data_IF_082687838574
#
_entry.id   IF_082687838574
#
_cell.length_a   1.000
_cell.length_b   1.000
_cell.length_c   1.000
_cell.angle_alpha   90.00
_cell.angle_beta   90.00
_cell.angle_gamma   90.00
#
_symmetry.space_group_name_H-M   'P 1'
#
loop_
_entity.id
_entity.type
_entity.pdbx_description
1 polymer ?
#
# COMPACT_ATOMS: atom_id res chain seq x y z
N UNK A 1 -30.54 -13.94 -33.57
CA UNK A 1 -29.61 -13.86 -32.85
C UNK A 1 -28.89 -15.10 -33.19
N UNK A 2 -27.53 -14.06 -32.95
CA UNK A 2 -26.15 -14.62 -34.18
C UNK A 2 -25.93 -15.75 -33.22
N UNK A 3 -26.17 -17.60 -34.24
CA UNK A 3 -25.59 -18.62 -33.46
C UNK A 3 -24.34 -18.55 -33.29
N UNK A 4 -22.65 -17.94 -33.22
CA UNK A 4 -21.78 -17.48 -32.66
C UNK A 4 -21.43 -16.83 -31.83
N UNK A 5 -22.47 -15.92 -31.11
CA UNK A 5 -22.26 -15.42 -29.55
C UNK A 5 -22.13 -16.55 -28.10
N UNK A 6 -20.50 -16.13 -28.02
CA UNK A 6 -20.01 -16.82 -27.15
C UNK A 6 -20.39 -16.22 -25.99
N UNK A 7 -21.82 -17.22 -25.44
CA UNK A 7 -22.56 -16.94 -23.70
C UNK A 7 -21.44 -16.51 -22.78
N UNK A 8 -19.98 -16.28 -22.63
CA UNK A 8 -19.19 -15.97 -21.57
C UNK A 8 -18.13 -15.20 -22.27
N UNK A 9 -17.25 -14.19 -21.80
CA UNK A 9 -16.84 -13.15 -22.57
C UNK A 9 -15.33 -14.31 -22.14
N UNK A 10 -14.46 -14.28 -22.89
CA UNK A 10 -12.87 -14.90 -22.59
C UNK A 10 -12.16 -13.65 -22.46
N UNK A 11 -12.65 -12.90 -22.25
CA UNK A 11 -11.88 -11.67 -21.66
C UNK A 11 -11.43 -11.70 -20.51
N UNK A 12 -10.01 -11.33 -20.04
CA UNK A 12 -9.59 -11.17 -18.69
C UNK A 12 -10.37 -10.52 -17.97
N UNK A 13 -10.91 -10.20 -16.79
CA UNK A 13 -11.85 -9.84 -16.07
C UNK A 13 -10.39 -8.34 -15.69
N UNK A 14 -10.82 -7.15 -15.93
CA UNK A 14 -10.08 -6.52 -15.52
C UNK A 14 -9.90 -6.55 -13.88
N UNK A 15 -8.78 -6.63 -13.45
CA UNK A 15 -8.21 -6.60 -11.84
C UNK A 15 -8.69 -4.88 -11.62
N UNK A 16 -9.12 -4.94 -10.38
CA UNK A 16 -9.10 -4.11 -9.58
C UNK A 16 -8.07 -3.87 -8.52
N UNK A 17 -6.89 -2.83 -9.43
CA UNK A 17 -5.57 -2.91 -8.81
C UNK A 17 -5.55 -1.06 -8.04
N UNK A 18 -5.74 -1.14 -6.54
CA UNK A 18 -6.04 -0.05 -6.23
C UNK A 18 -4.32 -0.17 -5.60
N UNK A 19 -3.54 0.67 -6.37
CA UNK A 19 -2.11 1.07 -6.21
C UNK A 19 -2.09 1.48 -4.94
N UNK A 20 -1.42 1.20 -3.22
CA UNK A 20 -1.32 2.11 -1.94
C UNK A 20 -0.85 2.95 -2.26
N UNK A 21 -1.00 3.71 -1.18
CA UNK A 21 0.37 5.03 -0.94
C UNK A 21 1.07 4.60 -0.48
N UNK A 22 2.69 5.35 -1.62
CA UNK A 22 3.86 4.94 -1.10
C UNK A 22 4.99 5.91 -1.28
N UNK A 23 5.75 6.18 0.12
CA UNK A 23 6.82 7.49 0.17
C UNK A 23 7.60 6.50 -1.35
N UNK A 24 7.37 7.39 -2.57
CA UNK A 24 8.29 7.48 -4.20
C UNK A 24 8.40 8.99 -4.41
N UNK A 25 9.51 9.22 -3.91
CA UNK A 25 9.79 10.68 -4.76
C UNK A 25 9.90 11.14 -6.05
N UNK A 26 9.31 11.55 -7.11
CA UNK A 26 9.22 12.26 -8.33
C UNK A 26 9.62 11.24 -9.10
N UNK A 27 9.26 9.61 -8.81
CA UNK A 27 9.80 8.65 -9.64
C UNK A 27 9.21 8.04 -11.19
N UNK A 28 9.16 8.06 -11.85
CA UNK A 28 8.55 7.48 -13.20
C UNK A 28 8.36 6.24 -13.36
N UNK A 29 8.75 5.58 -11.72
CA UNK A 29 8.79 3.95 -11.47
C UNK A 29 7.62 3.71 -10.16
N UNK A 30 7.07 4.96 -10.18
CA UNK A 30 6.41 4.26 -8.80
C UNK A 30 5.43 3.17 -8.82
N UNK A 31 4.52 3.04 -9.83
CA UNK A 31 3.63 2.23 -10.14
C UNK A 31 4.22 0.97 -10.35
N UNK A 32 5.28 0.75 -10.92
CA UNK A 32 6.09 -0.65 -11.13
C UNK A 32 6.62 -1.03 -9.68
N UNK A 33 7.32 -0.13 -9.09
CA UNK A 33 7.96 -0.96 -7.81
C UNK A 33 7.00 -0.73 -6.62
N UNK A 34 5.56 -0.61 -6.54
CA UNK A 34 4.82 -0.79 -5.92
C UNK A 34 4.06 -2.51 -6.51
N UNK A 35 4.29 -2.21 -7.88
CA UNK A 35 3.42 -3.66 -8.20
C UNK A 35 4.49 -4.83 -8.14
N UNK A 36 5.95 -4.69 -7.81
CA UNK A 36 6.66 -5.69 -7.56
C UNK A 36 6.96 -5.98 -6.13
N UNK A 37 6.43 -5.12 -4.89
CA UNK A 37 6.48 -5.17 -3.65
C UNK A 37 5.11 -6.25 -3.57
N UNK A 38 4.10 -5.80 -4.08
CA UNK A 38 2.50 -6.30 -3.74
C UNK A 38 2.78 -8.31 -4.69
N UNK A 39 3.67 -8.25 -6.14
CA UNK A 39 3.59 -9.18 -6.61
C UNK A 39 4.67 -10.42 -5.82
N UNK A 40 5.12 -9.30 -4.64
CA UNK A 40 6.47 -10.50 -4.03
C UNK A 40 5.72 -11.07 -2.60
N UNK A 41 4.81 -10.09 -1.92
CA UNK A 41 3.70 -10.23 -1.01
C UNK A 41 2.74 -11.11 -1.82
N UNK A 42 2.81 -11.38 -2.54
CA UNK A 42 1.60 -12.74 -2.86
C UNK A 42 2.01 -13.53 -3.47
N UNK A 43 3.90 -13.94 -3.34
CA UNK A 43 4.49 -15.17 -4.13
C UNK A 43 5.16 -15.53 -2.57
N UNK A 44 6.63 -15.54 -2.68
CA UNK A 44 7.62 -15.53 -2.35
C UNK A 44 7.65 -14.91 -0.47
N UNK A 45 6.93 -13.91 -0.49
CA UNK A 45 6.86 -12.90 0.98
C UNK A 45 5.82 -12.78 1.36
N UNK A 46 4.62 -14.07 0.78
CA UNK A 46 3.18 -14.44 1.46
C UNK A 46 2.74 -14.18 3.11
N UNK A 47 3.65 -14.44 3.58
CA UNK A 47 3.96 -14.96 5.39
C UNK A 47 3.65 -13.39 6.13
N UNK A 48 4.58 -12.11 5.21
CA UNK A 48 4.64 -11.26 5.77
C UNK A 48 3.01 -10.19 6.43
N UNK A 49 2.38 -10.06 5.68
CA UNK A 49 1.07 -9.99 5.75
C UNK A 49 0.00 -10.76 6.24
N UNK A 50 0.21 -12.01 7.08
CA UNK A 50 -0.27 -13.04 7.33
C UNK A 50 -0.17 -12.63 8.50
N UNK A 51 0.98 -12.55 9.09
CA UNK A 51 1.66 -12.37 10.61
C UNK A 51 1.12 -10.69 11.33
N UNK A 52 1.49 -10.89 12.14
CA UNK A 52 1.13 -9.65 13.36
C UNK A 52 2.16 -9.55 14.53
N UNK A 53 3.18 -8.28 13.50
CA UNK A 53 4.37 -8.38 14.67
C UNK A 53 4.29 -7.70 16.08
N UNK A 54 4.38 -8.05 17.15
CA UNK A 54 4.68 -7.58 18.51
C UNK A 54 4.39 -6.07 18.33
N UNK A 55 5.33 -5.55 18.19
CA UNK A 55 5.20 -3.98 17.62
C UNK A 55 4.78 -3.25 16.60
N UNK A 56 3.92 -4.39 15.98
CA UNK A 56 3.23 -3.56 14.79
C UNK A 56 2.63 -2.15 15.13
N UNK A 57 1.88 -2.34 16.24
CA UNK A 57 1.11 -1.00 16.76
C UNK A 57 1.76 0.25 16.72
N UNK A 58 3.07 0.17 17.17
CA UNK A 58 4.09 1.33 16.75
C UNK A 58 3.74 1.85 15.72
N UNK A 59 4.01 0.61 14.66
CA UNK A 59 3.88 1.35 12.87
C UNK A 59 2.52 1.50 12.27
N UNK A 60 1.42 0.79 12.72
CA UNK A 60 0.14 0.94 12.45
C UNK A 60 -0.59 0.00 13.21
N UNK A 61 -1.57 1.52 13.83
CA UNK A 61 -2.71 0.85 14.44
C UNK A 61 -3.90 -0.18 14.47
N UNK A 62 -4.06 0.12 13.16
CA UNK A 62 -4.97 -0.67 12.51
C UNK A 62 -4.57 -2.19 11.83
N UNK A 63 -3.42 -2.72 11.81
CA UNK A 63 -3.18 -3.27 11.23
C UNK A 63 -3.84 -4.46 11.96
N UNK A 64 -4.47 -5.07 12.70
CA UNK A 64 -4.61 -5.71 13.60
C UNK A 64 -5.71 -6.41 13.10
N UNK A 65 -6.84 -5.09 12.39
CA UNK A 65 -8.33 -5.30 11.82
C UNK A 65 -7.98 -5.13 10.05
N UNK A 66 -6.93 -4.73 9.99
CA UNK A 66 -7.01 -4.87 8.43
C UNK A 66 -6.92 -5.67 7.64
N UNK A 67 -7.78 -5.48 6.35
CA UNK A 67 -7.85 -6.53 5.72
C UNK A 67 -6.22 -6.73 4.74
N UNK A 68 -6.36 -8.04 4.13
CA UNK A 68 -5.20 -8.43 3.48
C UNK A 68 -4.63 -6.77 2.90
N UNK A 69 -5.13 -6.70 1.65
CA UNK A 69 -4.79 -5.65 1.41
C UNK A 69 -4.69 -4.37 2.15
N UNK A 70 -5.19 -4.11 3.00
CA UNK A 70 -4.22 -3.06 3.73
C UNK A 70 -3.40 -3.23 4.22
N UNK A 71 -2.87 -4.45 4.68
CA UNK A 71 -1.62 -5.52 5.10
C UNK A 71 -0.66 -5.63 4.24
N UNK A 72 -0.89 -6.06 3.22
CA UNK A 72 0.15 -5.41 1.91
C UNK A 72 0.39 -3.74 1.57
N UNK A 73 -0.25 -2.80 1.89
CA UNK A 73 -0.32 -2.11 1.87
C UNK A 73 0.58 -1.18 2.49
N UNK A 74 0.93 -1.45 4.21
CA UNK A 74 1.34 -1.01 4.87
C UNK A 74 2.76 -1.70 4.42
N UNK A 75 3.23 -2.68 4.04
CA UNK A 75 4.32 -3.34 3.60
C UNK A 75 4.68 -2.30 2.51
N UNK A 76 4.25 -2.16 1.61
CA UNK A 76 4.70 -1.27 0.64
C UNK A 76 5.24 -0.03 0.97
N UNK A 77 4.13 0.67 2.07
CA UNK A 77 4.67 2.03 2.83
C UNK A 77 5.67 1.55 3.32
N UNK A 78 6.18 0.87 4.30
CA UNK A 78 7.02 0.49 4.86
C UNK A 78 8.58 0.52 4.47
N UNK A 79 8.58 -0.09 3.12
CA UNK A 79 9.61 -0.12 2.26
C UNK A 79 10.26 0.87 1.04
N UNK A 80 8.94 1.67 0.96
CA UNK A 80 9.02 2.92 -0.07
C UNK A 80 10.07 4.03 0.88
N UNK A 81 9.40 4.14 2.54
CA UNK A 81 10.21 4.92 3.52
C UNK A 81 11.46 4.51 3.60
N UNK A 82 11.78 3.06 4.03
CA UNK A 82 13.22 2.18 4.17
C UNK A 82 13.95 2.85 2.59
N UNK A 83 13.19 2.73 1.57
CA UNK A 83 14.28 2.82 0.57
C UNK A 83 14.14 4.38 0.37
N UNK A 84 13.98 5.48 1.00
CA UNK A 84 14.42 6.50 0.92
C UNK A 84 15.62 7.19 2.30
N UNK A 85 15.46 6.09 2.88
CA UNK A 85 16.58 5.98 3.73
C UNK A 85 17.51 5.43 3.69
N UNK A 86 17.66 4.61 2.67
CA UNK A 86 18.76 3.52 2.23
C UNK A 86 19.16 4.47 0.78
N UNK A 87 18.42 4.86 0.09
CA UNK A 87 19.11 5.40 -1.41
C UNK A 87 18.41 6.19 -2.05
N UNK A 88 17.68 7.14 -1.12
CA UNK A 88 16.56 8.59 -1.88
C UNK A 88 16.54 8.22 -3.28
N UNK A 89 15.53 6.70 -3.30
CA UNK A 89 14.75 6.21 -4.16
C UNK A 89 15.67 5.77 -5.60
N UNK A 90 17.04 6.08 -5.25
CA UNK A 90 17.72 6.06 -6.85
C UNK A 90 18.31 4.36 -6.51
N UNK A 91 17.70 3.88 -8.25
CA UNK A 91 17.84 2.00 -8.20
C UNK A 91 19.19 2.17 -8.31
N UNK A 92 20.10 2.84 -9.13
CA UNK A 92 21.78 2.67 -9.70
C UNK A 92 22.79 3.14 -8.22
N UNK A 93 21.97 3.68 -7.10
CA UNK A 93 22.65 3.80 -5.81
C UNK A 93 23.43 2.69 -5.68
N UNK A 94 24.74 3.27 -5.00
CA UNK A 94 25.96 2.09 -4.92
C UNK A 94 26.69 2.35 -3.51
N UNK A 95 26.24 1.59 -2.03
CA UNK A 95 26.53 2.48 -1.05
C UNK A 95 27.82 2.10 -0.28
N UNK A 96 28.30 2.05 0.52
CA UNK A 96 29.34 1.36 1.70
C UNK A 96 30.37 1.44 1.51
N UNK A 97 31.11 2.26 -0.11
CA UNK A 97 32.63 1.91 0.18
C UNK A 97 32.24 0.88 -1.42
N UNK A 98 31.18 0.80 -2.37
CA UNK A 98 31.06 0.30 -3.38
C UNK A 98 30.88 -1.65 -3.16
N UNK A 99 30.26 -1.47 -2.26
CA UNK A 99 28.98 -3.00 -1.32
C UNK A 99 27.70 -3.22 -1.87
N UNK A 100 27.50 -2.03 -0.94
CA UNK A 100 26.03 -2.44 -1.23
C UNK A 100 24.69 -1.85 -2.66
N UNK A 101 24.19 -2.43 -2.83
CA UNK A 101 23.71 -1.77 -4.49
C UNK A 101 21.97 -1.45 -4.44
N UNK A 102 21.50 -0.64 -5.08
CA UNK A 102 20.35 -0.57 -5.60
C UNK A 102 19.56 0.61 -4.26
N UNK A 103 17.60 0.19 -4.31
CA UNK A 103 16.80 0.82 -3.68
C UNK A 103 16.73 0.62 -2.29
N UNK A 104 17.52 -0.38 -1.84
CA UNK A 104 17.26 -0.98 -0.27
C UNK A 104 18.64 -1.49 -0.07
N UNK A 105 19.80 -1.11 -0.84
CA UNK A 105 20.77 -1.26 -0.77
C UNK A 105 21.59 -2.13 -0.04
N UNK A 106 21.14 -3.61 -1.00
CA UNK A 106 21.57 -4.76 -0.42
C UNK A 106 22.98 -5.36 -1.09
N UNK A 107 23.92 -6.01 -0.11
CA UNK A 107 25.12 -6.79 -0.43
C UNK A 107 24.97 -7.95 -1.22
N UNK A 108 25.57 -8.10 -2.41
CA UNK A 108 25.53 -9.34 -3.32
C UNK A 108 25.66 -10.79 -2.71
N UNK A 109 26.09 -10.90 -1.31
CA UNK A 109 26.45 -11.94 -0.68
C UNK A 109 25.50 -12.38 0.00
N UNK A 110 24.76 -11.67 0.50
CA UNK A 110 23.12 -11.70 0.86
C UNK A 110 22.37 -11.70 0.03
N UNK A 111 22.60 -11.35 -0.90
CA UNK A 111 21.37 -11.50 -1.81
C UNK A 111 21.81 -13.39 -2.73
N UNK A 112 22.74 -13.82 -2.23
CA UNK A 112 22.96 -15.25 -2.76
C UNK A 112 22.65 -16.09 -1.80
N UNK A 113 22.95 -15.68 -0.21
CA UNK A 113 22.27 -16.39 0.78
C UNK A 113 21.45 -16.54 0.74
N UNK A 114 20.42 -15.73 0.78
CA UNK A 114 19.03 -15.71 0.93
C UNK A 114 18.36 -16.32 -0.74
N UNK A 115 18.94 -16.84 -1.52
CA UNK A 115 18.31 -17.48 -2.71
C UNK A 115 17.94 -16.25 -3.68
N UNK A 116 17.99 -14.87 -3.44
CA UNK A 116 17.76 -14.09 -4.32
C UNK A 116 17.77 -14.58 -5.86
N UNK A 117 16.95 -13.72 -6.59
CA UNK A 117 17.12 -13.46 -8.48
C UNK A 117 18.06 -13.03 -8.79
N UNK A 118 18.62 -11.81 -8.04
CA UNK A 118 19.51 -10.54 -7.98
C UNK A 118 20.73 -10.99 -7.33
N UNK A 119 21.74 -11.52 -8.04
CA UNK A 119 23.13 -11.97 -7.11
C UNK A 119 24.07 -11.21 -7.49
N UNK A 120 24.51 -10.25 -8.24
CA UNK A 120 25.41 -9.70 -8.24
C UNK A 120 25.13 -8.05 -8.07
N UNK A 121 25.46 -7.14 -7.91
CA UNK A 121 26.01 -5.55 -8.07
C UNK A 121 25.17 -4.97 -8.90
N UNK A 122 25.34 -5.33 -10.10
CA UNK A 122 24.84 -4.74 -11.40
C UNK A 122 23.37 -5.89 -11.29
N UNK A 123 22.77 -6.85 -11.18
CA UNK A 123 21.42 -7.51 -10.72
C UNK A 123 20.87 -5.99 -10.00
N UNK A 124 21.46 -6.26 -8.50
CA UNK A 124 20.59 -5.18 -7.98
C UNK A 124 20.20 -3.79 -8.04
N UNK A 125 20.94 -3.49 -9.23
CA UNK A 125 20.55 -2.60 -9.52
C UNK A 125 19.12 -2.18 -10.99
N UNK A 126 18.89 -3.33 -10.61
CA UNK A 126 17.69 -3.39 -11.29
C UNK A 126 16.60 -3.24 -10.23
N UNK A 127 15.34 -2.14 -10.04
CA UNK A 127 14.37 -1.82 -8.85
C UNK A 127 13.74 -2.92 -8.35
N UNK A 128 12.82 -3.47 -9.39
CA UNK A 128 12.08 -4.51 -9.05
C UNK A 128 12.79 -5.84 -8.51
N UNK A 129 14.08 -6.85 -8.93
CA UNK A 129 14.31 -7.51 -8.64
C UNK A 129 15.15 -7.26 -7.08
N UNK A 130 15.79 -6.03 -7.09
CA UNK A 130 15.97 -5.30 -5.33
C UNK A 130 14.81 -5.32 -4.82
N UNK A 131 13.78 -5.13 -4.37
CA UNK A 131 12.65 -4.97 -4.14
C UNK A 131 11.88 -6.38 -3.70
N UNK A 132 11.97 -7.26 -4.67
CA UNK A 132 11.86 -8.66 -4.51
C UNK A 132 12.69 -9.53 -3.97
N UNK A 133 14.02 -9.30 -3.73
CA UNK A 133 15.05 -9.73 -3.01
C UNK A 133 14.85 -9.11 -1.09
N UNK A 134 14.72 -7.44 -1.22
CA UNK A 134 14.13 -7.06 -0.08
C UNK A 134 13.47 -7.66 0.79
N UNK A 135 12.12 -8.30 0.17
CA UNK A 135 11.07 -9.07 0.43
C UNK A 135 11.29 -10.61 0.98
N UNK A 136 11.93 -10.86 0.26
CA UNK A 136 12.91 -12.46 0.37
C UNK A 136 13.57 -12.59 1.94
N UNK A 137 14.54 -11.38 1.75
CA UNK A 137 15.18 -11.12 3.36
C UNK A 137 14.40 -11.05 4.41
N UNK A 138 13.18 -10.13 4.62
CA UNK A 138 11.82 -9.54 5.10
C UNK A 138 11.14 -10.87 5.71
N UNK A 139 10.94 -11.84 4.62
CA UNK A 139 10.08 -13.07 4.86
C UNK A 139 10.39 -14.16 5.79
N UNK A 140 12.00 -14.08 6.33
CA UNK A 140 12.81 -14.41 6.86
C UNK A 140 13.36 -13.97 7.80
N UNK A 141 12.95 -12.93 8.37
CA UNK A 141 13.71 -12.29 9.53
C UNK A 141 12.75 -11.49 10.54
N UNK A 142 11.66 -11.27 9.53
CA UNK A 142 10.26 -10.94 10.46
C UNK A 142 9.44 -11.83 11.20
N UNK A 143 8.79 -12.96 10.49
CA UNK A 143 8.86 -13.91 11.05
C UNK A 143 9.37 -14.95 11.99
N UNK A 144 10.80 -15.20 11.71
CA UNK A 144 11.68 -15.86 12.83
C UNK A 144 11.42 -14.67 13.97
N UNK A 145 11.32 -13.34 13.78
CA UNK A 145 11.93 -12.59 15.49
C UNK A 145 10.50 -12.21 15.94
N UNK A 146 9.13 -11.98 15.19
CA UNK A 146 8.12 -11.77 15.49
C UNK A 146 7.82 -9.98 15.85
N UNK A 147 8.79 -9.24 15.39
CA UNK A 147 8.83 -7.96 15.26
C UNK A 147 9.01 -7.43 13.86
N UNK A 148 8.53 -5.94 13.72
CA UNK A 148 8.89 -4.91 12.38
C UNK A 148 10.39 -4.57 12.84
N UNK A 149 10.93 -4.06 13.94
CA UNK A 149 12.27 -3.53 14.64
C UNK A 149 12.46 -3.44 16.17
N UNK A 150 13.01 -4.65 16.53
CA UNK A 150 13.86 -4.28 17.80
C UNK A 150 15.55 -5.15 17.86
N UNK A 151 16.41 -3.96 18.69
CA UNK A 151 17.70 -4.22 17.99
C UNK A 151 17.92 -4.53 16.88
N UNK A 152 18.40 -5.86 16.57
CA UNK A 152 18.55 -6.37 15.28
C UNK A 152 17.94 -7.67 14.69
N UNK A 153 16.94 -7.25 15.35
CA UNK A 153 15.38 -8.18 15.09
C UNK A 153 14.62 -7.68 13.75
N UNK A 154 13.90 -8.58 12.98
CA UNK A 154 13.12 -8.17 11.89
C UNK A 154 13.72 -7.53 10.61
N UNK A 155 13.33 -6.66 10.42
CA UNK A 155 13.74 -5.47 9.57
C UNK A 155 15.21 -5.24 9.69
N UNK A 156 15.07 -4.66 11.00
CA UNK A 156 16.66 -4.48 11.57
C UNK A 156 17.70 -5.21 11.72
N UNK A 157 17.67 -6.98 11.16
CA UNK A 157 18.24 -7.39 10.65
C UNK A 157 19.53 -7.35 9.91
N UNK A 158 18.63 -6.43 8.57
CA UNK A 158 19.51 -6.49 7.31
C UNK A 158 19.86 -5.02 7.10
N UNK A 159 18.57 -4.31 7.48
CA UNK A 159 18.86 -2.76 7.27
C UNK A 159 18.73 -1.31 8.40
N UNK A 160 20.10 -0.99 8.33
CA UNK A 160 20.87 0.12 8.89
C UNK A 160 20.28 1.27 9.49
N UNK A 161 19.06 1.82 8.67
CA UNK A 161 18.23 2.93 8.82
C UNK A 161 17.62 2.64 10.38
N UNK A 162 17.28 1.06 10.54
CA UNK A 162 16.44 1.24 11.69
C UNK A 162 17.00 0.89 13.21
N UNK A 163 18.84 1.19 12.74
CA UNK A 163 19.53 1.75 14.05
C UNK A 163 19.63 2.63 13.95
N UNK A 164 19.62 3.82 13.64
CA UNK A 164 18.98 5.03 13.83
C UNK A 164 17.56 5.65 14.30
N UNK A 165 17.95 6.17 15.78
CA UNK A 165 16.68 6.56 16.11
C UNK A 165 15.81 7.61 15.36
N UNK A 166 16.69 8.32 14.61
CA UNK A 166 15.81 9.52 14.07
C UNK A 166 15.12 8.80 12.61
N UNK A 167 15.74 7.84 11.94
CA UNK A 167 15.61 7.48 10.54
C UNK A 167 14.64 6.75 10.75
N UNK A 168 14.58 5.68 11.98
CA UNK A 168 13.50 4.57 12.47
C UNK A 168 11.75 5.61 12.67
N UNK A 169 11.94 6.73 13.54
CA UNK A 169 10.86 6.87 13.82
C UNK A 169 10.22 8.13 12.36
N UNK A 170 11.11 8.36 11.94
CA UNK A 170 10.87 9.40 10.25
C UNK A 170 10.22 8.12 9.42
N UNK A 171 10.77 6.83 9.39
CA UNK A 171 9.68 5.40 9.11
C UNK A 171 8.56 5.44 9.49
N UNK A 172 8.34 5.05 11.09
CA UNK A 172 7.19 4.73 11.29
C UNK A 172 6.32 5.93 11.30
N UNK A 173 6.60 7.11 11.56
CA UNK A 173 5.72 8.43 11.75
C UNK A 173 4.99 8.67 9.95
N UNK A 174 5.92 7.95 9.40
CA UNK A 174 5.27 8.39 7.70
C UNK A 174 4.31 7.17 7.29
N UNK A 175 4.66 5.93 7.86
CA UNK A 175 3.53 4.37 7.93
C UNK A 175 2.60 4.83 8.36
N UNK A 176 2.58 5.01 9.69
CA UNK A 176 1.37 5.67 10.97
C UNK A 176 0.22 6.44 9.88
N UNK A 177 0.96 7.69 9.74
CA UNK A 177 0.06 8.12 9.25
C UNK A 177 -0.73 7.64 8.18
N UNK A 178 -0.49 6.77 7.20
CA UNK A 178 -1.28 6.43 6.03
C UNK A 178 -2.83 5.83 6.06
N UNK A 179 -3.79 6.36 5.64
CA UNK A 179 -4.81 5.87 5.68
C UNK A 179 -5.32 4.56 5.69
N UNK A 180 -4.51 3.11 5.22
CA UNK A 180 -4.79 2.24 5.58
C UNK A 180 -3.84 1.89 7.38
N UNK A 181 -3.57 2.90 7.96
CA UNK A 181 -2.91 2.58 9.36
C UNK A 181 -3.49 3.22 10.46
N UNK A 182 -4.48 4.61 9.81
CA UNK A 182 -5.38 5.14 10.49
C UNK A 182 -6.59 4.52 10.30
N UNK A 183 -7.10 3.65 9.94
CA UNK A 183 -8.62 2.76 10.01
C UNK A 183 -9.25 3.33 8.93
N UNK A 184 -9.02 5.02 8.31
CA UNK A 184 -9.79 5.44 7.50
C UNK A 184 -10.36 4.62 6.51
N UNK A 185 -9.59 3.96 5.74
CA UNK A 185 -10.19 3.14 4.74
C UNK A 185 -11.40 2.00 5.42
N UNK A 186 -12.14 1.99 6.41
CA UNK A 186 -13.12 1.41 7.23
C UNK A 186 -13.74 2.24 7.35
N UNK A 187 -13.91 3.30 8.24
CA UNK A 187 -15.10 4.31 8.45
C UNK A 187 -15.73 4.78 6.61
N UNK A 188 -14.77 4.78 5.46
CA UNK A 188 -15.87 5.83 4.67
C UNK A 188 -15.97 4.96 3.75
N UNK A 189 -16.22 3.34 3.92
CA UNK A 189 -16.87 2.59 3.26
C UNK A 189 -18.57 2.57 3.52
N UNK A 190 -19.42 2.50 2.85
CA UNK A 190 -20.62 2.31 3.26
C UNK A 190 -20.98 1.55 3.55
N UNK A 191 -21.52 1.21 5.11
CA UNK A 191 -22.33 0.12 5.19
C UNK A 191 -23.33 -0.46 4.51
N UNK A 192 -23.26 -1.54 4.38
CA UNK A 192 -24.64 -2.34 3.78
C UNK A 192 -26.10 -1.76 4.19
N UNK A 193 -26.98 -1.70 4.33
CA UNK A 193 -28.57 -0.95 4.91
C UNK A 193 -28.66 -2.82 5.51
N UNK A 194 -28.87 -2.34 6.75
CA UNK A 194 -29.51 -4.03 7.29
C UNK A 194 -30.57 -4.30 6.88
N UNK A 195 -31.18 -5.46 6.53
CA UNK A 195 -31.93 -6.16 5.83
C UNK A 195 -33.41 -5.90 6.67
N UNK A 196 -33.52 -5.95 7.62
CA UNK A 196 -34.40 -6.04 8.84
C UNK A 196 -34.96 -4.42 8.72
N UNK A 197 -34.53 -3.56 8.49
CA UNK A 197 -35.04 -2.30 7.86
C UNK A 197 -36.41 -2.84 7.12
N UNK A 198 -36.21 -4.11 5.63
CA UNK A 198 -37.67 -3.92 5.18
C UNK A 198 -38.40 -4.86 5.75
N UNK A 199 -38.02 -5.42 6.68
CA UNK A 199 -39.40 -6.89 7.80
C UNK A 199 -39.90 -5.74 8.77
N UNK A 200 -39.57 -4.66 9.19
CA UNK A 200 -39.93 -3.69 10.20
C UNK A 200 -40.68 -2.83 10.12
N UNK A 201 -41.24 -2.81 9.33
CA UNK A 201 -42.23 -1.36 8.35
C UNK A 201 -43.80 -1.85 7.50
N UNK A 202 -44.57 -2.78 7.65
CA UNK A 202 -45.59 -3.26 6.98
C UNK A 202 -46.84 -1.95 7.05
N UNK A 203 -46.47 -1.18 6.33
CA UNK A 203 -47.16 0.13 5.95
C UNK A 203 -46.77 1.28 5.64
N UNK A 204 -45.34 1.54 6.04
CA UNK A 204 -45.07 3.06 5.61
C UNK A 204 -44.82 3.52 4.06
N UNK A 205 -44.89 2.15 2.87
CA UNK A 205 -44.32 2.55 1.66
C UNK A 205 -45.79 2.04 1.12
N UNK A 206 -47.00 2.06 1.65
CA UNK A 206 -48.15 1.31 0.62
C UNK A 206 -48.79 2.78 0.34
N UNK A 207 -48.22 3.85 0.59
CA UNK A 207 -49.15 5.40 -0.37
C UNK A 207 -47.85 6.14 -0.92
N UNK A 208 -46.47 5.37 -1.14
CA UNK A 208 -45.37 5.82 -2.19
C UNK A 208 -45.70 6.19 -3.22
N UNK A 209 -45.99 6.84 -3.85
CA UNK A 209 -46.21 7.44 -5.54
C UNK A 209 -44.87 6.86 -6.16
N UNK A 210 -45.63 5.96 -7.16
CA UNK A 210 -43.87 5.43 -7.68
C UNK A 210 -43.29 6.02 -8.54
N UNK A 211 -43.34 7.54 -8.98
CA UNK A 211 -43.19 8.21 -9.74
C UNK A 211 -41.65 8.51 -9.64
N UNK A 212 -40.60 8.45 -10.61
CA UNK A 212 -39.09 8.37 -9.88
C UNK A 212 -38.69 9.79 -9.83
N UNK A 213 -38.19 10.14 -8.51
CA UNK A 213 -37.74 11.27 -8.53
C UNK A 213 -36.15 11.59 -9.35
N UNK A 214 -36.43 12.00 -11.06
CA UNK A 214 -35.63 12.21 -11.27
C UNK A 214 -34.42 13.39 -10.28
N UNK A 215 -32.96 12.68 -10.28
CA UNK A 215 -32.48 13.95 -9.54
C UNK A 215 -32.36 15.49 -10.73
N UNK A 216 -32.80 16.58 -9.92
CA UNK A 216 -32.46 17.71 -10.27
C UNK A 216 -30.81 18.15 -11.11
N UNK A 217 -31.19 18.85 -11.95
CA UNK A 217 -29.98 18.82 -13.12
C UNK A 217 -29.38 19.56 -11.89
N UNK A 218 -27.96 19.83 -12.17
CA UNK A 218 -26.87 20.75 -11.31
C UNK A 218 -27.65 22.28 -11.34
N UNK A 219 -27.35 22.87 -11.14
CA UNK A 219 -27.52 24.48 -11.09
C UNK A 219 -26.09 24.80 -11.99
N UNK A 220 -26.61 25.40 -13.49
CA UNK A 220 -25.52 25.57 -14.67
C UNK A 220 -24.62 27.22 -14.31
N UNK A 221 -25.57 27.80 -13.22
CA UNK A 221 -24.68 29.68 -13.20
C UNK A 221 -24.49 29.40 -11.77
N UNK A 222 -23.15 30.30 -11.51
CA UNK A 222 -22.66 31.04 -10.24
C UNK A 222 -23.00 32.33 -10.97
N UNK A 223 -24.48 32.86 -11.07
CA UNK A 223 -24.55 34.26 -10.93
C UNK A 223 -22.95 35.12 -10.19
N UNK A 224 -22.76 35.97 -10.51
CA UNK A 224 -21.20 37.24 -9.90
C UNK A 224 -22.78 38.12 -9.15
N UNK A 225 -22.04 37.88 -8.10
CA UNK A 225 -22.52 38.92 -6.77
C UNK A 225 -22.16 40.22 -7.08
N UNK A 226 -23.24 40.87 -7.48
CA UNK A 226 -23.02 42.28 -7.82
C UNK A 226 -22.91 43.24 -6.79
N UNK A 227 -21.87 43.58 -6.42
CA UNK A 227 -21.41 44.65 -5.25
C UNK A 227 -22.34 45.83 -5.49
N UNK A 228 -23.41 46.11 -5.05
CA UNK A 228 -24.39 47.37 -4.51
C UNK A 228 -23.18 48.72 -4.07
N UNK A 229 -22.56 49.31 -4.46
CA UNK A 229 -21.92 50.76 -4.24
C UNK A 229 -23.10 51.31 -3.32
N UNK A 230 -22.97 51.78 -2.29
CA UNK A 230 -23.31 52.72 -1.19
C UNK A 230 -22.83 54.32 -1.64
N UNK A 231 -23.51 55.14 -2.04
CA UNK A 231 -22.93 56.50 -2.40
C UNK A 231 -23.78 57.04 -1.55
N UNK A 232 -22.32 57.66 0.03
CA UNK A 232 -22.91 58.97 0.14
C UNK A 232 -21.23 59.75 0.91
#
# INVERSE_FOLDING_TARGET
MSELAVAKSLRPVARDISIPEARWENSHGKARWTLAILSSLRSHASVLPEIVPEDIRAYCPAYEQASRKQREAFWVGLISSLAWHESTHRPHAVGGGGLWYGLTQILPATARGYGCKARSGAALKDPVDNLSCALRIMAVTVPRDMVISRGMRGVAADWGPFHSSRKREDIRSWVRNQPYCTGLARSLRPKARPDDLMDRQPGLWAEADPTPVRPRARPTRWAPIVATKSSE
#
